data_IF_197764559783
#
_entry.id   IF_197764559783
#
_cell.length_a   1.000
_cell.length_b   1.000
_cell.length_c   1.000
_cell.angle_alpha   90.00
_cell.angle_beta   90.00
_cell.angle_gamma   90.00
#
_symmetry.space_group_name_H-M   'P 1'
#
loop_
_entity.id
_entity.type
_entity.pdbx_description
1 polymer ?
#
# COMPACT_ATOMS: atom_id res chain seq x y z
N UNK A 1 3.70 12.63 -11.04
CA UNK A 1 3.79 10.95 -10.20
C UNK A 1 4.69 11.24 -8.79
N UNK A 2 4.32 10.07 -7.86
CA UNK A 2 5.06 10.07 -6.69
C UNK A 2 5.82 8.70 -7.34
N UNK A 3 7.11 8.53 -6.80
CA UNK A 3 8.10 6.98 -6.71
C UNK A 3 9.80 6.99 -5.85
N UNK A 4 9.09 6.17 -5.02
CA UNK A 4 10.45 5.68 -3.89
C UNK A 4 10.85 4.41 -4.23
N UNK A 5 11.98 4.54 -4.22
CA UNK A 5 12.74 2.60 -3.82
C UNK A 5 11.97 2.02 -3.05
N UNK A 6 12.12 0.75 -3.12
CA UNK A 6 11.40 -0.16 -2.50
C UNK A 6 12.72 -0.30 -0.93
N UNK A 7 14.06 -0.03 -1.22
CA UNK A 7 14.87 -0.17 -0.28
C UNK A 7 14.44 0.93 0.49
N UNK A 8 13.88 1.78 0.31
CA UNK A 8 13.66 3.28 1.30
C UNK A 8 12.38 2.95 2.21
N UNK A 9 11.34 2.05 1.27
CA UNK A 9 10.02 2.22 2.33
C UNK A 9 10.32 0.87 3.10
N UNK A 10 9.85 1.34 4.65
CA UNK A 10 9.97 1.26 5.63
C UNK A 10 8.55 0.82 6.30
N UNK A 11 7.85 1.49 5.78
CA UNK A 11 6.44 1.43 6.67
C UNK A 11 5.40 1.33 4.98
N UNK A 12 4.16 0.48 4.61
CA UNK A 12 3.57 0.26 4.00
C UNK A 12 2.22 0.74 4.57
N UNK A 13 1.18 2.04 4.66
CA UNK A 13 0.18 1.84 5.11
C UNK A 13 -0.74 1.36 4.23
N UNK A 14 -1.97 0.70 4.74
CA UNK A 14 -3.31 0.02 4.29
C UNK A 14 -4.12 1.25 5.17
N UNK A 15 -4.85 1.63 3.88
CA UNK A 15 -5.60 2.88 4.04
C UNK A 15 -7.18 2.55 3.61
N UNK A 16 -8.28 2.11 4.52
CA UNK A 16 -9.78 1.86 3.94
C UNK A 16 -10.88 3.28 5.01
N UNK A 17 -11.80 2.58 4.44
CA UNK A 17 -12.91 3.46 5.07
C UNK A 17 -12.78 3.48 6.01
N UNK A 18 -13.59 2.22 7.14
CA UNK A 18 -13.84 2.36 8.32
C UNK A 18 -12.92 1.75 9.74
N UNK A 19 -11.60 1.36 8.43
CA UNK A 19 -10.42 1.03 9.41
C UNK A 19 -10.02 -0.47 10.96
N UNK A 20 -11.06 -0.96 10.36
CA UNK A 20 -11.24 -2.44 10.97
C UNK A 20 -12.21 -3.28 10.20
N UNK A 21 -13.08 -3.07 9.39
CA UNK A 21 -13.87 -4.27 8.89
C UNK A 21 -13.93 -5.38 8.10
N UNK A 22 -13.18 -4.75 6.66
CA UNK A 22 -13.20 -5.51 5.59
C UNK A 22 -11.60 -5.45 4.65
N UNK A 23 -10.81 -5.14 5.49
CA UNK A 23 -9.28 -5.27 5.09
C UNK A 23 -8.41 -6.43 5.39
N UNK A 24 -8.58 -6.71 6.35
CA UNK A 24 -8.05 -8.07 7.56
C UNK A 24 -7.40 -9.10 6.28
N UNK A 25 -8.47 -9.02 5.30
CA UNK A 25 -8.02 -10.55 4.55
C UNK A 25 -7.06 -9.64 3.35
N UNK A 26 -7.43 -9.20 2.72
CA UNK A 26 -6.25 -8.05 2.09
C UNK A 26 -4.55 -7.94 2.58
N UNK A 27 -4.87 -7.48 4.25
CA UNK A 27 -3.84 -7.22 4.67
C UNK A 27 -2.83 -8.95 5.20
N UNK A 28 -3.48 -9.28 5.34
CA UNK A 28 -3.10 -11.14 5.60
C UNK A 28 -2.28 -11.51 4.51
N UNK A 29 -3.19 -11.44 3.28
CA UNK A 29 -2.63 -11.64 1.92
C UNK A 29 -1.31 -11.18 1.64
N UNK A 30 -1.27 -9.98 2.24
CA UNK A 30 -0.13 -9.22 1.70
C UNK A 30 1.10 -9.42 2.64
N UNK A 31 0.46 -9.61 4.24
CA UNK A 31 1.56 -9.57 5.08
C UNK A 31 1.94 -11.31 4.59
N UNK A 32 1.34 -12.51 3.99
CA UNK A 32 1.50 -13.84 4.09
C UNK A 32 2.96 -13.70 2.52
N UNK A 33 2.23 -12.70 1.85
CA UNK A 33 3.42 -12.56 0.60
C UNK A 33 4.46 -12.20 1.26
N UNK A 34 4.38 -10.96 1.50
CA UNK A 34 5.87 -10.61 2.07
C UNK A 34 6.81 -11.36 3.27
N UNK A 35 6.07 -12.45 3.60
CA UNK A 35 6.78 -13.28 4.25
C UNK A 35 7.46 -14.19 3.24
N UNK A 36 6.31 -14.86 2.37
CA UNK A 36 7.04 -15.72 1.63
C UNK A 36 7.94 -15.20 0.87
N UNK A 37 8.20 -13.77 0.52
CA UNK A 37 8.89 -13.22 0.06
C UNK A 37 10.54 -12.49 1.11
N UNK A 38 10.00 -13.39 2.36
CA UNK A 38 11.24 -12.99 3.43
C UNK A 38 11.45 -11.48 3.27
N UNK A 39 10.73 -10.43 3.07
CA UNK A 39 10.71 -9.11 3.62
C UNK A 39 10.08 -9.18 4.81
N UNK A 40 10.97 -8.88 5.58
CA UNK A 40 10.75 -8.41 7.37
C UNK A 40 11.10 -6.97 7.34
N UNK A 41 11.27 -6.63 6.73
CA UNK A 41 12.31 -5.00 6.89
C UNK A 41 10.90 -4.15 6.70
N UNK A 42 9.79 -4.41 6.47
CA UNK A 42 8.71 -3.29 6.31
C UNK A 42 8.01 -3.38 7.17
N UNK A 43 6.86 -2.80 7.76
CA UNK A 43 6.20 -2.79 8.60
C UNK A 43 4.43 -2.22 8.10
N UNK A 44 3.85 -3.29 8.16
CA UNK A 44 2.12 -3.11 7.22
C UNK A 44 1.59 -2.67 8.50
N UNK A 45 0.97 -1.27 8.26
CA UNK A 45 0.34 -0.53 9.51
C UNK A 45 -1.65 -0.77 8.77
N UNK A 46 -2.35 -0.66 9.49
CA UNK A 46 -3.71 -0.11 9.06
C UNK A 46 -4.27 1.26 9.57
N UNK A 47 -4.61 1.89 8.57
CA UNK A 47 -5.13 3.83 9.13
C UNK A 47 -6.35 3.87 8.16
N UNK A 48 -7.23 4.49 8.68
CA UNK A 48 -8.30 4.94 7.93
C UNK A 48 -7.86 5.83 6.56
N UNK A 49 -8.04 6.22 5.80
CA UNK A 49 -8.04 7.00 4.27
C UNK A 49 -7.67 7.90 5.21
N UNK A 50 -8.96 8.65 6.02
CA UNK A 50 -8.55 9.80 6.26
C UNK A 50 -7.61 10.15 7.71
N UNK A 51 -6.78 9.61 8.44
CA UNK A 51 -6.22 9.72 9.00
C UNK A 51 -4.50 9.18 8.37
N UNK A 52 -4.49 8.71 7.29
CA UNK A 52 -3.25 8.68 6.75
C UNK A 52 -2.22 9.86 6.50
N UNK A 53 -1.11 9.96 7.45
CA UNK A 53 -0.11 11.42 7.72
C UNK A 53 0.16 11.41 6.38
N UNK A 54 0.74 12.53 5.93
CA UNK A 54 0.94 13.30 5.14
C UNK A 54 2.23 13.14 4.63
N UNK A 55 3.25 12.77 5.54
CA UNK A 55 4.51 11.86 5.45
C UNK A 55 4.78 10.14 4.79
N UNK A 56 3.48 9.88 4.89
CA UNK A 56 3.52 8.42 4.12
C UNK A 56 4.65 8.18 2.81
N UNK A 57 5.22 7.25 2.99
CA UNK A 57 5.52 6.78 1.82
C UNK A 57 5.01 5.99 0.70
N UNK A 58 4.69 5.31 1.04
CA UNK A 58 3.42 4.00 0.33
C UNK A 58 2.17 3.73 1.10
N UNK A 59 1.61 3.95 0.34
CA UNK A 59 -0.40 3.46 0.81
C UNK A 59 -0.93 3.32 0.31
N UNK A 60 -1.39 2.10 0.62
CA UNK A 60 -2.17 1.18 -0.46
C UNK A 60 -3.67 1.32 0.16
N UNK A 61 -4.80 1.66 -0.75
CA UNK A 61 -6.52 2.06 -0.96
C UNK A 61 -6.98 1.30 -1.77
N UNK A 62 -7.99 1.55 -1.75
CA UNK A 62 -8.85 1.20 -2.22
C UNK A 62 -9.52 2.35 -3.63
N UNK A 63 -9.49 1.95 -4.26
CA UNK A 63 -9.59 2.68 -6.31
C UNK A 63 -10.64 3.83 -5.20
N UNK A 64 -11.97 3.39 -4.56
CA UNK A 64 -13.03 4.92 -4.12
C UNK A 64 -12.65 5.76 -3.11
N UNK A 65 -11.57 5.31 -2.66
CA UNK A 65 -10.72 6.34 -2.20
C UNK A 65 -9.63 6.82 -1.86
N UNK A 66 -8.94 6.33 -3.44
CA UNK A 66 -7.20 7.03 -3.71
C UNK A 66 -7.58 8.29 -3.80
N UNK A 67 -8.62 8.98 -4.19
CA UNK A 67 -8.31 10.71 -4.14
C UNK A 67 -8.48 11.01 -2.85
N UNK A 68 -9.01 10.68 -1.91
CA UNK A 68 -9.08 11.35 -0.39
C UNK A 68 -7.36 10.99 0.28
N UNK A 69 -6.67 10.07 -0.41
CA UNK A 69 -5.64 9.63 -0.19
C UNK A 69 -4.60 10.44 -0.88
N UNK A 70 -4.99 11.06 -1.81
CA UNK A 70 -3.62 11.61 -2.14
C UNK A 70 -3.96 13.33 -2.19
N UNK A 71 -5.20 13.22 -2.11
CA UNK A 71 -5.33 14.57 -1.68
C UNK A 71 -4.40 15.27 -0.11
N UNK A 72 -4.39 14.15 0.82
CA UNK A 72 -3.85 14.18 2.18
C UNK A 72 -2.42 14.12 2.06
N UNK A 73 -1.68 13.03 1.35
CA UNK A 73 -0.42 12.92 1.11
C UNK A 73 0.23 12.61 -0.43
N UNK A 74 0.14 13.96 -1.49
CA UNK A 74 0.45 14.16 -2.36
C UNK A 74 1.76 13.54 -3.16
N UNK A 75 2.56 13.60 -2.04
CA UNK A 75 4.22 12.78 -2.39
C UNK A 75 4.33 11.78 -2.15
N UNK A 76 3.11 10.76 -1.21
CA UNK A 76 3.17 9.50 -1.19
C UNK A 76 3.13 8.70 -2.39
N UNK A 77 3.50 7.45 -2.59
CA UNK A 77 3.30 6.41 -3.26
C UNK A 77 2.04 5.80 -3.20
N UNK A 78 0.84 6.53 -4.03
CA UNK A 78 -0.53 5.59 -3.66
C UNK A 78 -0.75 4.56 -4.61
N UNK A 79 -0.89 3.56 -4.21
CA UNK A 79 -1.15 2.19 -5.42
C UNK A 79 -2.79 1.94 -4.54
N UNK A 80 -3.70 2.31 -5.68
CA UNK A 80 -5.14 2.04 -5.63
C UNK A 80 -5.52 0.46 -6.43
N UNK A 81 -6.06 -0.05 -5.47
CA UNK A 81 -6.55 -1.59 -5.32
C UNK A 81 -8.22 -1.77 -5.68
N UNK A 82 -8.85 -2.61 -6.82
CA UNK A 82 -10.12 -2.66 -6.86
C UNK A 82 -10.76 -4.03 -6.05
N UNK A 83 -9.94 -4.93 -5.87
CA UNK A 83 -10.39 -6.22 -5.83
C UNK A 83 -9.43 -6.52 -4.26
N UNK A 84 -10.16 -7.27 -3.38
CA UNK A 84 -10.07 -7.50 -1.61
C UNK A 84 -8.72 -8.57 -1.91
N UNK A 85 -9.30 -9.80 -2.95
CA UNK A 85 -9.11 -10.75 -3.23
C UNK A 85 -8.35 -11.08 -4.35
N UNK A 86 -7.02 -11.39 -4.76
CA UNK A 86 -6.12 -11.42 -5.90
C UNK A 86 -5.81 -10.53 -6.85
N UNK A 87 -5.58 -9.41 -6.08
CA UNK A 87 -5.54 -7.96 -7.07
C UNK A 87 -4.06 -8.01 -7.76
N UNK A 88 -3.65 -8.35 -8.69
CA UNK A 88 -2.53 -7.85 -8.90
C UNK A 88 -1.67 -6.95 -8.93
N UNK A 89 -2.13 -5.67 -7.97
CA UNK A 89 -1.48 -4.95 -7.44
C UNK A 89 -0.63 -5.36 -6.50
N UNK A 90 -1.53 -6.28 -5.43
CA UNK A 90 -0.63 -6.71 -4.15
C UNK A 90 0.84 -7.67 -4.86
N UNK A 91 0.79 -8.58 -6.12
CA UNK A 91 1.88 -9.34 -6.57
C UNK A 91 2.95 -8.19 -7.40
N UNK A 92 2.07 -7.04 -7.79
CA UNK A 92 3.39 -6.31 -7.94
C UNK A 92 3.88 -5.78 -7.05
N UNK A 93 3.22 -5.27 -6.67
CA UNK A 93 3.75 -4.39 -5.09
C UNK A 93 4.59 -5.25 -4.19
N UNK A 94 4.65 -6.91 -3.98
CA UNK A 94 5.59 -7.79 -3.57
C UNK A 94 6.59 -8.18 -4.42
N UNK A 95 6.29 -7.99 -5.36
CA UNK A 95 7.52 -8.63 -6.93
C UNK A 95 8.60 -7.04 -6.51
N UNK A 96 7.61 -5.36 -6.61
CA UNK A 96 8.18 -4.65 -6.82
C UNK A 96 9.95 -4.85 -5.85
N UNK A 97 8.74 -4.98 -4.42
CA UNK A 97 9.46 -5.07 -3.23
C UNK A 97 10.92 -5.56 -3.07
N UNK A 98 10.47 -6.98 -3.93
CA UNK A 98 11.22 -8.39 -3.73
C UNK A 98 12.86 -7.68 -4.70
N UNK A 99 12.52 -7.12 -5.98
CA UNK A 99 13.27 -6.88 -6.62
C UNK A 99 13.86 -5.77 -6.77
N UNK A 100 13.51 -5.13 -5.53
CA UNK A 100 13.92 -3.37 -5.06
C UNK A 100 14.01 -2.41 -5.94
N UNK A 101 12.65 -2.92 -6.50
CA UNK A 101 12.95 -1.83 -7.83
C UNK A 101 11.91 -0.33 -7.29
N UNK A 102 11.49 1.00 -8.28
CA UNK A 102 10.89 1.60 -7.72
C UNK A 102 9.00 1.39 -7.77
N UNK A 103 8.68 1.81 -6.73
CA UNK A 103 7.12 1.92 -6.34
C UNK A 103 6.72 3.53 -7.08
N UNK A 104 6.17 3.05 -8.04
CA UNK A 104 5.30 4.34 -8.87
C UNK A 104 3.76 4.24 -8.40
N UNK A 105 3.15 5.37 -7.90
CA UNK A 105 1.92 5.78 -7.93
C UNK A 105 1.05 5.26 -9.49
N UNK A 106 0.46 4.48 -8.79
CA UNK A 106 -1.20 4.32 -10.26
C UNK A 106 -2.36 4.78 -10.02
N UNK A 107 -2.52 5.68 -11.48
CA UNK A 107 -3.55 6.30 -11.65
C UNK A 107 -4.61 5.52 -11.80
N UNK A 108 -5.29 4.59 -10.83
CA UNK A 108 -6.97 4.01 -10.73
C UNK A 108 -7.51 4.63 -10.45
#
# INVERSE_FOLDING_TARGET
MSQISADQVKTIIFACEAGMGSSLMSVNSLKKKLKAAQITNISVIHKPAREVPADAQVVVVHKGLAKVVRAKAPHAVVLAFNHFLNDPVFDKLVKTLVEKGELVSNDA
#
